data_IF_909296655653
#
_entry.id   IF_909296655653
#
_cell.length_a   1.000
_cell.length_b   1.000
_cell.length_c   1.000
_cell.angle_alpha   90.00
_cell.angle_beta   90.00
_cell.angle_gamma   90.00
#
_symmetry.space_group_name_H-M   'P 1'
#
loop_
_entity.id
_entity.type
_entity.pdbx_description
1 polymer ?
#
# COMPACT_ATOMS: atom_id res chain seq x y z
N UNK A 1 16.22 4.87 3.31
CA UNK A 1 16.25 4.47 4.54
C UNK A 1 17.91 3.45 4.62
N UNK A 2 17.65 2.15 3.63
CA UNK A 2 18.77 1.58 3.15
C UNK A 2 20.36 2.02 2.91
N UNK A 3 19.94 2.70 2.26
CA UNK A 3 21.00 3.69 1.63
C UNK A 3 21.69 4.44 2.45
N UNK A 4 21.16 5.17 3.75
CA UNK A 4 21.90 5.76 4.66
C UNK A 4 21.95 4.91 6.11
N UNK A 5 22.80 3.14 5.72
CA UNK A 5 22.57 2.70 6.86
C UNK A 5 24.06 2.00 6.72
N UNK A 6 25.55 2.09 7.18
CA UNK A 6 26.94 1.90 6.99
C UNK A 6 26.74 0.39 7.15
N UNK A 7 25.70 -0.69 7.46
CA UNK A 7 25.93 -2.08 7.83
C UNK A 7 25.29 -2.84 6.44
N UNK A 8 24.56 -1.74 5.68
CA UNK A 8 24.16 -2.75 4.53
C UNK A 8 25.09 -2.05 3.17
N UNK A 9 25.17 -3.26 2.55
CA UNK A 9 25.70 -3.26 0.85
C UNK A 9 24.46 -2.56 0.21
N UNK A 10 24.79 -1.39 -0.56
CA UNK A 10 24.10 -0.51 -0.91
C UNK A 10 23.89 -1.00 -2.98
N UNK A 11 23.05 -2.15 -3.42
CA UNK A 11 23.34 -2.91 -4.25
C UNK A 11 22.32 -2.40 -5.10
N UNK A 12 21.56 -1.69 -5.04
CA UNK A 12 20.42 -1.26 -5.52
C UNK A 12 19.83 0.37 -5.51
N UNK A 13 21.36 1.27 -5.01
CA UNK A 13 21.68 2.75 -5.29
C UNK A 13 21.51 3.32 -6.56
N UNK A 14 20.99 4.42 -6.95
CA UNK A 14 20.14 4.84 -8.24
C UNK A 14 19.05 3.86 -8.87
N UNK A 15 18.85 2.67 -8.62
CA UNK A 15 18.15 1.96 -9.85
C UNK A 15 16.48 2.43 -9.21
N UNK A 16 15.81 2.74 -10.29
CA UNK A 16 14.42 2.67 -10.66
C UNK A 16 13.58 1.44 -9.40
N UNK A 17 12.55 2.21 -9.41
CA UNK A 17 11.53 0.92 -8.47
C UNK A 17 11.58 0.20 -9.33
N UNK A 18 10.92 0.43 -10.76
CA UNK A 18 10.65 -0.67 -11.61
C UNK A 18 12.23 -1.71 -11.95
N UNK A 19 13.40 -0.93 -11.92
CA UNK A 19 14.69 -1.80 -11.57
C UNK A 19 14.33 -2.58 -10.51
N UNK A 20 14.45 -2.34 -9.09
CA UNK A 20 14.26 -3.05 -8.32
C UNK A 20 13.23 -4.28 -8.34
N UNK A 21 12.11 -4.00 -8.94
CA UNK A 21 10.89 -4.86 -8.51
C UNK A 21 11.66 -6.21 -9.75
N UNK A 22 12.44 -5.26 -11.13
CA UNK A 22 12.96 -6.87 -11.92
C UNK A 22 13.86 -7.17 -11.30
N UNK A 23 15.04 -6.38 -10.39
CA UNK A 23 16.11 -7.57 -9.59
C UNK A 23 15.42 -8.32 -8.51
N UNK A 24 13.92 -8.59 -8.12
CA UNK A 24 13.73 -9.17 -7.02
C UNK A 24 12.76 -10.25 -7.65
N UNK A 25 12.60 -10.31 -8.92
CA UNK A 25 12.10 -10.97 -9.90
C UNK A 25 10.47 -10.93 -10.19
N UNK A 26 9.88 -10.03 -9.86
CA UNK A 26 8.78 -9.42 -10.25
C UNK A 26 8.49 -7.79 -11.02
N UNK A 27 9.35 -8.03 -12.34
CA UNK A 27 8.93 -7.24 -13.42
C UNK A 27 7.66 -6.75 -13.62
N UNK A 28 7.51 -5.46 -14.12
CA UNK A 28 5.70 -4.90 -14.11
C UNK A 28 5.11 -4.89 -13.12
N UNK A 29 5.29 -5.72 -12.17
CA UNK A 29 4.56 -4.99 -10.92
C UNK A 29 4.94 -3.81 -9.94
N UNK A 30 4.11 -3.18 -9.80
CA UNK A 30 3.73 -1.28 -8.79
C UNK A 30 4.65 -2.26 -7.39
N UNK A 31 5.68 -1.84 -6.69
CA UNK A 31 5.95 -2.03 -5.60
C UNK A 31 5.33 -1.34 -4.31
N UNK A 32 4.05 -0.14 -4.50
CA UNK A 32 3.29 0.05 -3.63
C UNK A 32 2.80 -0.91 -3.03
N UNK A 33 2.65 -0.98 -1.38
CA UNK A 33 2.24 -1.84 -1.01
C UNK A 33 3.09 -3.04 -0.38
N UNK A 34 3.69 -3.51 -1.47
CA UNK A 34 4.53 -4.86 -1.42
C UNK A 34 5.40 -5.25 -0.60
N UNK A 35 5.66 -4.15 0.54
CA UNK A 35 6.82 -4.87 0.86
C UNK A 35 6.17 -4.66 2.92
N UNK A 36 6.65 -5.12 3.23
CA UNK A 36 5.69 -5.14 4.67
C UNK A 36 6.37 -4.98 5.94
N UNK A 37 5.66 -3.75 6.54
CA UNK A 37 6.58 -2.80 7.32
C UNK A 37 6.91 -3.88 8.89
N UNK A 38 7.93 -4.07 9.05
CA UNK A 38 8.63 -4.78 10.14
C UNK A 38 10.07 -4.45 10.46
N UNK A 39 10.51 -5.65 11.74
CA UNK A 39 11.56 -4.94 12.37
C UNK A 39 12.56 -6.15 11.19
N UNK A 40 13.18 -5.72 10.58
CA UNK A 40 14.25 -7.01 9.94
C UNK A 40 15.69 -6.55 10.22
N UNK A 41 15.94 -8.15 11.01
CA UNK A 41 17.33 -8.35 11.54
C UNK A 41 18.21 -8.74 10.19
N UNK A 42 19.52 -8.69 9.94
CA UNK A 42 20.85 -8.96 9.47
C UNK A 42 22.12 -8.49 9.63
N UNK A 43 22.86 -9.32 9.30
CA UNK A 43 24.42 -9.15 9.54
C UNK A 43 24.93 -7.99 8.90
N UNK A 44 26.33 -7.61 9.11
CA UNK A 44 26.84 -6.38 8.53
C UNK A 44 27.22 -6.47 7.27
N UNK A 45 27.19 -5.98 5.98
CA UNK A 45 27.09 -6.28 4.48
C UNK A 45 26.08 -6.51 4.23
N UNK A 46 25.26 -6.91 4.90
CA UNK A 46 23.93 -7.42 3.95
C UNK A 46 23.64 -6.55 2.60
N UNK A 47 23.44 -7.37 1.50
CA UNK A 47 22.76 -6.16 0.80
C UNK A 47 21.31 -6.39 0.36
N UNK A 48 21.32 -4.62 0.06
CA UNK A 48 20.25 -4.24 0.41
C UNK A 48 18.77 -4.96 -0.42
N UNK A 49 18.85 -5.78 -1.37
CA UNK A 49 17.94 -6.49 -2.07
C UNK A 49 17.73 -7.11 -1.17
N UNK A 50 18.55 -8.34 -0.68
CA UNK A 50 18.45 -9.15 0.15
C UNK A 50 16.96 -8.68 1.60
N UNK A 51 16.95 -7.46 2.39
CA UNK A 51 16.51 -6.97 2.87
C UNK A 51 15.01 -6.90 2.16
N UNK A 52 15.34 -6.42 1.17
CA UNK A 52 13.67 -5.96 0.11
C UNK A 52 12.89 -7.20 0.20
N UNK A 53 14.15 -8.25 -0.18
CA UNK A 53 13.51 -9.75 -0.24
C UNK A 53 12.89 -10.01 0.43
N UNK A 54 13.36 -10.14 1.42
CA UNK A 54 12.41 -10.62 2.95
C UNK A 54 11.04 -9.92 3.19
N UNK A 55 11.65 -8.36 3.07
CA UNK A 55 10.47 -7.99 3.46
C UNK A 55 8.97 -7.91 2.65
N UNK A 56 9.37 -8.20 0.81
CA UNK A 56 8.52 -8.55 -0.38
C UNK A 56 7.52 -10.08 0.64
N UNK A 57 9.04 -11.07 0.24
CA UNK A 57 8.37 -12.46 0.90
C UNK A 57 7.03 -12.46 1.89
N UNK A 58 7.78 -11.81 3.31
CA UNK A 58 7.04 -11.74 4.43
C UNK A 58 5.49 -11.29 3.93
N UNK A 59 5.19 -9.60 3.02
CA UNK A 59 4.20 -9.32 2.72
C UNK A 59 3.30 -10.35 1.72
N UNK A 60 3.95 -10.72 1.05
CA UNK A 60 3.11 -12.15 0.00
C UNK A 60 2.62 -13.22 0.50
N UNK A 61 3.26 -13.67 1.66
CA UNK A 61 2.83 -15.04 2.44
C UNK A 61 2.00 -14.49 3.45
N UNK A 62 2.14 -13.28 4.64
CA UNK A 62 0.92 -13.02 5.04
C UNK A 62 -0.41 -12.57 4.36
N UNK A 63 0.08 -11.68 3.24
CA UNK A 63 -1.25 -11.83 2.01
C UNK A 63 -2.12 -12.86 1.75
N UNK A 64 -1.34 -13.76 1.35
CA UNK A 64 -1.87 -15.41 1.22
C UNK A 64 -2.16 -15.91 1.89
N UNK A 65 -1.61 -15.84 3.53
CA UNK A 65 -2.16 -16.41 4.40
C UNK A 65 -4.22 -15.67 5.08
N UNK A 66 -3.79 -14.73 5.10
CA UNK A 66 -5.12 -14.02 5.36
C UNK A 66 -6.06 -14.07 4.29
N UNK A 67 -5.86 -13.99 3.36
CA UNK A 67 -6.72 -13.86 2.05
C UNK A 67 -7.21 -15.22 1.90
N UNK A 68 -6.88 -16.39 1.95
CA UNK A 68 -7.28 -17.80 2.59
C UNK A 68 -8.55 -17.62 3.67
N UNK A 69 -7.93 -17.06 4.63
CA UNK A 69 -9.43 -16.85 5.61
C UNK A 69 -10.16 -15.56 5.40
N UNK A 70 -10.25 -15.39 4.72
CA UNK A 70 -11.29 -14.08 4.67
C UNK A 70 -12.54 -14.48 4.10
N UNK A 71 -13.37 -13.54 4.72
CA UNK A 71 -15.28 -13.86 4.56
C UNK A 71 -15.70 -13.80 2.76
N UNK A 72 -16.39 -14.55 2.38
CA UNK A 72 -16.70 -15.10 1.35
C UNK A 72 -17.58 -13.95 0.59
N UNK A 73 -18.09 -13.35 2.25
CA UNK A 73 -19.10 -11.75 0.97
C UNK A 73 -18.30 -10.88 0.72
N UNK A 74 -16.69 -11.05 0.87
CA UNK A 74 -16.34 -10.08 0.45
C UNK A 74 -16.29 -9.78 -0.94
N UNK A 75 -16.22 -8.05 -1.10
CA UNK A 75 -16.20 -7.51 -2.49
C UNK A 75 -15.35 -7.33 -2.92
N UNK A 76 -13.96 -8.32 -2.92
CA UNK A 76 -12.83 -7.80 -3.39
C UNK A 76 -12.56 -9.14 -4.34
N UNK A 77 -11.71 -9.08 -5.32
CA UNK A 77 -11.29 -10.28 -6.17
C UNK A 77 -10.37 -11.02 -6.58
N UNK A 78 -9.47 -10.12 -5.44
CA UNK A 78 -8.08 -10.69 -5.66
C UNK A 78 -7.15 -10.33 -4.30
N UNK A 79 -6.36 -10.99 -3.35
CA UNK A 79 -5.56 -10.47 -2.52
C UNK A 79 -4.86 -9.31 -2.72
N UNK A 80 -4.46 -8.51 -3.98
CA UNK A 80 -3.84 -7.45 -4.50
C UNK A 80 -5.13 -6.51 -4.13
N UNK A 81 -6.40 -6.89 -4.23
CA UNK A 81 -7.19 -5.76 -3.96
C UNK A 81 -7.67 -5.75 -2.42
N UNK A 82 -7.19 -6.30 -1.70
CA UNK A 82 -7.08 -6.32 -0.19
C UNK A 82 -5.99 -5.85 0.00
N UNK A 83 -4.90 -5.56 0.15
CA UNK A 83 -3.66 -4.93 -0.30
C UNK A 83 -4.01 -3.25 -0.16
N UNK A 84 -4.90 -3.36 -1.42
CA UNK A 84 -5.30 -1.66 -1.81
C UNK A 84 -5.93 -1.09 -0.81
N UNK A 85 -7.03 -2.39 -0.36
CA UNK A 85 -7.90 -1.89 0.75
C UNK A 85 -7.54 -1.28 2.21
N UNK A 86 -6.46 -2.11 2.07
CA UNK A 86 -5.65 -2.52 4.14
C UNK A 86 -4.71 -0.55 4.04
N UNK A 87 -4.08 -0.54 2.38
CA UNK A 87 -3.37 0.69 2.60
C UNK A 87 -4.58 1.73 2.88
N UNK A 88 -5.47 1.53 2.04
CA UNK A 88 -6.56 2.47 2.52
C UNK A 88 -6.69 2.59 3.86
N UNK A 89 -7.50 1.93 4.66
CA UNK A 89 -7.30 1.57 6.33
C UNK A 89 -6.47 2.39 6.82
N UNK A 90 -5.05 1.84 6.33
CA UNK A 90 -4.16 1.96 7.27
C UNK A 90 -3.80 3.54 7.59
N UNK A 91 -3.79 4.47 6.46
CA UNK A 91 -4.13 6.00 6.29
C UNK A 91 -5.15 7.25 6.80
N UNK A 92 -6.44 6.02 6.79
CA UNK A 92 -7.89 6.61 7.25
C UNK A 92 -7.23 6.84 9.02
N UNK A 93 -7.04 5.74 9.95
CA UNK A 93 -6.97 5.98 10.93
C UNK A 93 -5.89 5.59 11.95
N UNK A 94 -5.18 6.42 12.99
CA UNK A 94 -4.30 5.36 13.63
C UNK A 94 -4.40 4.78 14.78
N UNK A 95 -6.16 5.02 15.04
CA UNK A 95 -6.76 4.33 16.46
C UNK A 95 -7.30 2.83 15.93
N UNK A 96 -7.19 2.18 16.62
CA UNK A 96 -7.04 0.52 16.92
C UNK A 96 -8.59 -0.02 16.75
N UNK A 97 -9.09 1.11 17.54
CA UNK A 97 -10.56 0.97 18.03
C UNK A 97 -11.42 0.82 16.55
N UNK A 98 -11.35 2.13 15.93
CA UNK A 98 -11.58 2.24 14.65
C UNK A 98 -11.90 1.96 13.33
N UNK A 99 -10.66 1.00 13.02
CA UNK A 99 -9.84 0.53 11.72
C UNK A 99 -11.65 -0.39 11.73
N UNK A 100 -11.83 -1.26 12.58
CA UNK A 100 -13.06 -2.48 11.75
C UNK A 100 -13.93 -1.52 11.29
N UNK A 101 -14.65 -0.39 12.06
CA UNK A 101 -15.76 0.18 11.52
C UNK A 101 -15.21 1.00 9.97
N UNK A 102 -14.35 1.27 10.00
CA UNK A 102 -13.67 1.92 8.62
C UNK A 102 -13.76 1.12 7.81
N UNK A 103 -13.13 -0.34 7.96
CA UNK A 103 -12.96 -1.50 6.97
C UNK A 103 -14.60 -1.73 6.31
N UNK A 104 -15.31 -1.45 7.22
CA UNK A 104 -16.71 -2.12 6.78
C UNK A 104 -17.84 -0.83 6.61
N UNK A 105 -17.47 0.37 6.55
CA UNK A 105 -17.56 2.10 5.55
C UNK A 105 -17.35 1.26 4.20
N UNK A 106 -15.74 1.22 4.05
CA UNK A 106 -15.48 0.63 2.94
C UNK A 106 -16.26 -0.58 2.18
N UNK A 107 -16.25 -1.50 2.91
CA UNK A 107 -16.28 -2.21 2.13
C UNK A 107 -18.68 -2.65 1.62
N UNK A 108 -18.83 -1.68 2.59
CA UNK A 108 -20.12 -1.18 2.35
C UNK A 108 -20.04 -0.68 1.15
N UNK A 109 -19.49 0.19 0.94
CA UNK A 109 -19.38 1.57 -0.02
C UNK A 109 -18.72 0.59 -1.65
N UNK A 110 -17.81 -0.59 -1.82
CA UNK A 110 -17.71 -1.19 -2.35
C UNK A 110 -18.97 -1.94 -3.01
N UNK A 111 -19.56 -2.69 -1.64
CA UNK A 111 -20.72 -3.40 -2.13
C UNK A 111 -21.64 -2.41 -3.41
N UNK A 112 -21.93 -1.38 -2.75
CA UNK A 112 -22.98 -0.56 -3.68
C UNK A 112 -22.62 0.21 -4.55
N UNK A 113 -21.73 0.23 -5.00
CA UNK A 113 -20.56 0.95 -6.45
C UNK A 113 -20.58 2.51 -6.26
N UNK A 114 -20.62 2.20 -4.62
CA UNK A 114 -20.40 4.24 -4.30
C UNK A 114 -18.87 4.24 -4.58
N UNK A 115 -19.02 5.65 -4.51
CA UNK A 115 -17.45 6.15 -4.47
C UNK A 115 -16.97 6.64 -2.88
N UNK A 116 -15.64 5.78 -2.85
CA UNK A 116 -14.93 5.54 -1.48
C UNK A 116 -14.63 6.98 -1.13
N UNK A 117 -14.42 8.06 -1.76
CA UNK A 117 -13.83 9.03 -0.81
C UNK A 117 -13.36 9.60 0.19
N UNK A 118 -11.88 9.02 0.04
CA UNK A 118 -10.65 8.95 1.22
C UNK A 118 -10.49 9.92 0.97
N UNK A 119 -9.66 10.58 2.12
CA UNK A 119 -8.42 12.11 1.50
C UNK A 119 -7.46 11.55 1.63
N UNK A 120 -6.86 10.46 2.18
CA UNK A 120 -5.37 9.85 1.62
C UNK A 120 -5.34 9.38 0.73
N UNK A 121 -6.16 8.84 -0.31
CA UNK A 121 -6.11 8.93 -1.73
C UNK A 121 -5.89 9.67 -2.38
N UNK A 122 -6.48 10.86 -2.24
CA UNK A 122 -6.45 12.16 -3.15
C UNK A 122 -4.92 12.92 -3.01
N UNK A 123 -4.52 13.02 -1.52
CA UNK A 123 -2.99 13.03 -1.07
C UNK A 123 -1.95 12.29 -1.47
N UNK A 124 -2.47 11.19 -1.68
CA UNK A 124 -1.36 10.31 -2.51
C UNK A 124 -1.25 10.30 -4.03
N UNK A 125 -2.74 10.88 -4.83
CA UNK A 125 -2.39 11.25 -6.02
C UNK A 125 -2.17 12.47 -6.06
N UNK A 126 -1.49 13.34 -5.44
CA UNK A 126 -1.11 14.56 -5.55
C UNK A 126 0.67 14.94 -5.67
N UNK A 127 0.78 13.45 -5.07
CA UNK A 127 2.20 13.63 -4.29
C UNK A 127 2.77 15.02 -3.96
N UNK A 128 4.02 15.61 -4.92
CA UNK A 128 4.94 16.70 -4.09
C UNK A 128 3.64 17.64 -4.22
N UNK A 129 3.03 17.92 -4.66
CA UNK A 129 1.79 19.02 -4.94
C UNK A 129 0.89 19.33 -3.57
N UNK A 130 1.02 18.15 -2.85
CA UNK A 130 0.11 18.57 -1.65
C UNK A 130 1.08 18.82 -0.63
N UNK A 131 0.84 20.21 -0.12
CA UNK A 131 1.41 20.88 0.90
C UNK A 131 0.90 21.25 2.43
N UNK A 132 0.23 19.78 2.96
CA UNK A 132 -0.53 20.24 3.90
C UNK A 132 -2.17 20.35 4.03
N UNK A 133 -2.90 20.55 2.89
CA UNK A 133 -3.71 20.76 2.99
C UNK A 133 -4.56 20.77 1.58
N UNK A 134 -5.67 19.89 1.40
CA UNK A 134 -6.57 19.50 0.33
C UNK A 134 -7.40 20.68 0.34
N UNK A 135 -7.85 21.10 -1.42
CA UNK A 135 -8.60 22.20 -1.78
C UNK A 135 -9.65 21.46 -1.75
N UNK A 136 -11.08 22.14 -2.37
CA UNK A 136 -12.15 21.29 -2.90
C UNK A 136 -11.84 20.96 -4.33
N UNK A 137 -10.60 22.09 -5.00
CA UNK A 137 -10.16 21.73 -6.56
C UNK A 137 -9.54 20.80 -6.49
N UNK A 138 -8.86 19.93 -5.66
CA UNK A 138 -8.33 18.82 -5.42
C UNK A 138 -8.98 17.27 -5.39
N UNK A 139 -10.20 18.00 -4.30
CA UNK A 139 -11.24 16.67 -4.19
C UNK A 139 -11.89 16.36 -6.01
N UNK A 140 -12.05 17.85 -6.57
CA UNK A 140 -12.92 17.57 -7.73
C UNK A 140 -12.08 17.07 -8.92
N UNK A 141 -10.56 17.42 -8.84
CA UNK A 141 -9.88 16.76 -10.16
C UNK A 141 -9.75 15.59 -10.25
N UNK A 142 -10.27 14.69 -11.47
CA UNK A 142 -10.01 13.78 -11.30
C UNK A 142 -8.56 13.22 -11.85
N UNK A 143 -8.59 12.32 -10.69
CA UNK A 143 -6.40 11.74 -11.14
C UNK A 143 -7.25 10.04 -10.96
N UNK A 144 -6.40 9.09 -11.50
CA UNK A 144 -6.40 7.94 -11.39
C UNK A 144 -5.98 7.30 -9.84
N UNK A 145 -6.19 8.03 -8.46
CA UNK A 145 -6.14 7.85 -7.29
C UNK A 145 -7.55 8.51 -6.61
N UNK A 146 -8.22 9.56 -7.26
CA UNK A 146 -9.03 10.35 -6.55
C UNK A 146 -10.40 9.33 -6.44
N UNK A 147 -10.45 8.64 -5.20
CA UNK A 147 -12.05 8.62 -4.95
C UNK A 147 -13.10 9.27 -4.71
N UNK A 148 -12.83 10.22 -4.78
CA UNK A 148 -14.43 11.29 -4.67
C UNK A 148 -14.75 11.35 -6.39
N UNK A 149 -13.82 11.45 -7.11
CA UNK A 149 -14.26 11.40 -8.86
C UNK A 149 -14.40 9.83 -9.25
N UNK A 150 -13.61 8.95 -8.63
CA UNK A 150 -13.64 7.48 -9.41
C UNK A 150 -14.70 6.67 -8.78
N UNK A 151 -15.29 5.53 -9.01
CA UNK A 151 -15.60 4.56 -8.10
C UNK A 151 -14.86 3.06 -8.12
N UNK A 152 -15.13 2.52 -7.10
CA UNK A 152 -14.23 1.51 -6.62
C UNK A 152 -12.94 1.93 -5.95
N UNK A 153 -11.76 1.20 -5.87
CA UNK A 153 -10.39 0.82 -5.64
C UNK A 153 -9.52 1.77 -5.90
N UNK A 154 -8.36 2.42 -6.12
CA UNK A 154 -7.15 3.34 -6.45
C UNK A 154 -6.81 1.80 -7.31
N UNK A 155 -5.67 2.34 -7.99
CA UNK A 155 -5.05 0.90 -9.26
C UNK A 155 -3.94 0.73 -8.09
N UNK A 156 -3.62 0.89 -7.04
CA UNK A 156 -2.16 0.65 -6.41
C UNK A 156 -2.87 1.13 -5.10
N UNK A 157 -1.86 0.39 -3.73
CA UNK A 157 -1.87 0.69 -2.47
C UNK A 157 -1.24 2.12 -2.82
N UNK A 158 -1.47 2.66 -1.87
CA UNK A 158 -1.21 4.45 -0.98
C UNK A 158 -0.18 4.14 0.18
N UNK A 159 0.44 3.07 0.70
CA UNK A 159 1.29 2.88 1.67
C UNK A 159 1.49 1.45 2.05
N UNK A 160 2.47 1.68 3.00
CA UNK A 160 3.04 -0.28 3.47
C UNK A 160 1.91 -0.37 4.38
N UNK A 161 0.75 -0.97 4.71
CA UNK A 161 -0.05 -1.60 5.57
C UNK A 161 0.30 -2.46 6.75
N UNK A 162 0.29 -1.91 7.40
CA UNK A 162 0.59 -3.39 8.97
C UNK A 162 -0.59 -4.58 9.23
N UNK A 163 -0.35 -5.96 9.42
CA UNK A 163 -1.23 -6.82 9.59
C UNK A 163 -2.82 -6.74 10.34
N UNK A 164 -2.68 -5.08 11.29
CA UNK A 164 -3.55 -4.92 11.28
C UNK A 164 -4.82 -3.95 10.91
N UNK A 165 -4.78 -3.55 9.76
CA UNK A 165 -5.29 -3.27 8.82
C UNK A 165 -5.34 -3.82 7.78
#
# INVERSE_FOLDING_TARGET
ELDADPDIDPTLRGKSARQIMAALGHAGQNPEGRFFPSTYIFSPGTPDITILRMAYEKMSSMLARIWRGRSAKLPLKSPYQALILASMIEKETGVAGERRRIAGVFVNRLRRGMKLQSDPTVIYGLGSRYHGAISIRDLTTATPYNTYTRNGLPPTPICLPGVRS
#
